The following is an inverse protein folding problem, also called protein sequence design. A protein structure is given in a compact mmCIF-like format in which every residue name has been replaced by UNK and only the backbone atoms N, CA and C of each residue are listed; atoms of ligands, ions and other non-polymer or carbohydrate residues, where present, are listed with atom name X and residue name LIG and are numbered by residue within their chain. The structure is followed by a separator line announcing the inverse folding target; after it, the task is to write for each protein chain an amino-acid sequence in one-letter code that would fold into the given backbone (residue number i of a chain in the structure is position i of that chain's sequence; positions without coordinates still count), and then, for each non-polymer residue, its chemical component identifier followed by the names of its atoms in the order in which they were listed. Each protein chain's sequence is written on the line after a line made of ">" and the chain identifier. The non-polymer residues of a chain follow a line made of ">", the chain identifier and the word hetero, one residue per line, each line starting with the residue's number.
data_IF_312934039270
#
_entry.id   IF_312934039270
#
_cell.length_a   1.000
_cell.length_b   1.000
_cell.length_c   1.000
_cell.angle_alpha   90.00
_cell.angle_beta   90.00
_cell.angle_gamma   90.00
#
_symmetry.space_group_name_H-M   'P 1'
#
loop_
_entity.id
_entity.type
_entity.pdbx_description
1 polymer ?
#
# COMPACT_ATOMS: atom_id res chain seq x y z
N UNK A 1 -17.63 15.52 -16.10
CA UNK A 1 -18.31 14.86 -15.00
C UNK A 1 -18.19 13.40 -14.99
N UNK A 2 -17.82 12.26 -13.80
CA UNK A 2 -17.77 11.03 -13.63
C UNK A 2 -19.09 11.06 -14.72
N UNK A 3 -19.22 9.69 -15.44
CA UNK A 3 -20.20 8.61 -15.74
C UNK A 3 -20.42 7.54 -14.64
N UNK A 4 -21.67 7.36 -14.64
CA UNK A 4 -22.94 6.20 -13.66
C UNK A 4 -21.80 4.95 -13.58
N UNK A 5 -21.56 4.57 -14.91
CA UNK A 5 -20.87 3.48 -15.29
C UNK A 5 -19.48 2.90 -14.64
N UNK A 6 -18.79 4.07 -14.23
CA UNK A 6 -17.64 4.13 -13.48
C UNK A 6 -18.02 4.07 -12.05
N UNK A 7 -19.01 4.63 -11.49
CA UNK A 7 -19.02 4.97 -10.19
C UNK A 7 -19.59 3.69 -9.51
N UNK A 8 -20.86 2.73 -10.22
CA UNK A 8 -21.42 1.73 -9.85
C UNK A 8 -20.38 0.33 -9.30
N UNK A 9 -19.93 0.29 -10.17
CA UNK A 9 -18.84 -1.34 -9.86
C UNK A 9 -18.19 -0.56 -8.28
N UNK A 10 -17.95 0.75 -8.00
CA UNK A 10 -16.82 1.23 -7.07
C UNK A 10 -17.82 1.11 -5.92
N UNK A 11 -18.95 1.26 -6.18
CA UNK A 11 -19.96 1.87 -4.72
C UNK A 11 -19.99 0.37 -3.87
N UNK A 12 -19.51 -0.46 -3.76
CA UNK A 12 -19.07 -1.41 -2.63
C UNK A 12 -17.85 -1.06 -1.94
N UNK A 13 -17.22 -1.58 -2.91
CA UNK A 13 -15.70 -0.52 -1.90
C UNK A 13 -15.75 0.83 -1.03
N UNK A 14 -16.55 1.59 -1.95
CA UNK A 14 -16.78 3.06 -1.48
C UNK A 14 -17.33 3.03 -0.26
N UNK A 15 -18.42 1.96 -0.16
CA UNK A 15 -19.33 1.59 1.28
C UNK A 15 -17.93 1.48 2.59
N UNK A 16 -17.49 0.51 1.82
CA UNK A 16 -16.27 -0.34 3.03
C UNK A 16 -14.81 0.45 2.95
N UNK A 17 -14.97 1.70 2.80
CA UNK A 17 -13.83 2.57 2.70
C UNK A 17 -12.27 2.28 1.58
N UNK A 18 -12.66 1.01 1.00
CA UNK A 18 -11.41 0.33 0.46
C UNK A 18 -10.51 0.93 -0.71
N UNK A 19 -11.63 2.11 -1.14
CA UNK A 19 -10.92 3.21 -2.23
C UNK A 19 -9.53 4.35 -1.80
N UNK A 20 -8.99 5.09 -2.71
CA UNK A 20 -7.96 5.75 -1.99
C UNK A 20 -8.60 7.17 -2.25
N UNK A 21 -8.32 8.04 -1.09
CA UNK A 21 -8.87 9.08 -0.64
C UNK A 21 -9.87 10.12 -1.82
N UNK A 22 -8.44 10.21 -2.99
CA UNK A 22 -9.16 11.25 -3.78
C UNK A 22 -10.24 10.19 -4.66
N UNK A 23 -10.96 9.27 -4.74
CA UNK A 23 -11.61 8.60 -5.61
C UNK A 23 -12.90 8.80 -4.52
N UNK A 24 -12.79 8.55 -3.08
CA UNK A 24 -14.14 8.25 -2.57
C UNK A 24 -14.73 9.82 -2.31
N UNK A 25 -13.66 11.23 -2.85
CA UNK A 25 -13.94 12.47 -2.80
C UNK A 25 -14.81 12.69 -4.26
N UNK A 26 -14.30 11.81 -5.36
CA UNK A 26 -14.84 12.02 -6.72
C UNK A 26 -16.16 11.22 -6.48
N UNK A 27 -16.48 10.28 -5.77
CA UNK A 27 -17.61 9.51 -5.82
C UNK A 27 -18.60 10.34 -4.80
N UNK A 28 -18.35 10.88 -3.99
CA UNK A 28 -19.15 11.84 -2.59
C UNK A 28 -19.52 12.75 -3.83
N UNK A 29 -18.98 13.19 -4.44
CA UNK A 29 -19.58 14.52 -5.45
C UNK A 29 -19.96 13.91 -6.46
N UNK A 30 -20.14 12.94 -7.28
CA UNK A 30 -20.97 12.08 -7.65
C UNK A 30 -22.57 12.25 -7.08
N UNK A 31 -22.59 11.47 -6.26
CA UNK A 31 -23.39 11.05 -5.04
C UNK A 31 -24.65 12.17 -5.08
N UNK A 32 -23.79 13.16 -4.45
CA UNK A 32 -24.77 14.74 -4.43
C UNK A 32 -25.50 14.97 -6.02
N UNK A 33 -25.14 14.53 -6.57
CA UNK A 33 -25.52 14.95 -7.97
C UNK A 33 -26.72 14.02 -8.84
N UNK A 34 -26.28 12.61 -8.42
CA UNK A 34 -26.63 11.78 -9.02
C UNK A 34 -27.78 10.96 -8.11
N UNK A 35 -28.93 10.89 -8.26
CA UNK A 35 -30.07 10.52 -7.27
C UNK A 35 -29.99 8.74 -6.94
N UNK A 36 -29.86 7.85 -8.57
CA UNK A 36 -30.09 7.01 -8.84
C UNK A 36 -28.56 6.32 -8.08
N UNK A 37 -27.58 6.39 -7.88
CA UNK A 37 -26.23 5.82 -7.40
C UNK A 37 -26.20 6.43 -5.82
N UNK A 38 -26.62 7.59 -5.91
CA UNK A 38 -27.17 7.14 -4.18
C UNK A 38 -27.70 6.77 -3.46
N UNK A 39 -28.94 6.56 -4.51
CA UNK A 39 -30.15 5.45 -3.80
C UNK A 39 -29.21 3.79 -3.67
N UNK A 40 -28.39 3.83 -4.58
CA UNK A 40 -27.74 2.68 -4.40
C UNK A 40 -27.23 2.32 -3.35
N UNK A 41 -26.10 3.12 -3.11
CA UNK A 41 -25.41 3.55 -2.19
C UNK A 41 -26.30 3.59 -0.80
N UNK A 42 -27.07 3.85 -0.79
CA UNK A 42 -28.06 3.91 0.33
C UNK A 42 -28.32 2.31 0.67
N UNK A 43 -29.06 2.10 -0.60
CA UNK A 43 -29.19 0.39 -0.30
C UNK A 43 -28.06 -0.54 0.28
N UNK A 44 -26.90 -0.21 -0.09
CA UNK A 44 -25.64 -1.26 0.45
C UNK A 44 -25.33 -0.67 1.62
N UNK A 45 -25.73 0.12 2.29
CA UNK A 45 -25.42 0.63 3.70
C UNK A 45 -26.32 -0.08 4.48
N UNK A 46 -27.91 0.15 3.92
CA UNK A 46 -28.94 -0.72 4.59
C UNK A 46 -28.26 -1.92 5.14
N UNK A 47 -27.82 -2.82 3.45
CA UNK A 47 -27.76 -3.96 3.79
C UNK A 47 -26.48 -4.27 4.84
N UNK A 48 -25.83 -3.82 5.19
CA UNK A 48 -24.38 -3.86 5.95
C UNK A 48 -24.27 -3.12 7.34
N UNK A 49 -25.38 -2.12 7.72
CA UNK A 49 -26.10 -2.29 9.01
C UNK A 49 -27.02 -3.50 9.48
N UNK A 50 -27.68 -3.93 8.52
CA UNK A 50 -28.40 -5.28 8.87
C UNK A 50 -26.87 -6.68 9.63
N UNK A 51 -26.26 -5.91 8.38
CA UNK A 51 -24.98 -7.40 8.55
C UNK A 51 -24.50 -7.21 10.22
N UNK A 52 -24.39 -6.19 10.46
CA UNK A 52 -23.48 -5.61 11.72
C UNK A 52 -24.39 -5.99 12.87
N UNK A 53 -26.20 -6.39 12.56
CA UNK A 53 -26.33 -6.84 13.56
C UNK A 53 -26.74 -7.99 14.62
N UNK A 54 -25.72 -8.67 13.20
CA UNK A 54 -25.53 -10.54 13.87
C UNK A 54 -24.60 -10.32 14.93
N UNK A 55 -24.70 -11.46 15.80
CA UNK A 55 -23.87 -11.83 17.03
C UNK A 55 -22.29 -11.69 16.76
N UNK A 56 -21.63 -10.68 17.27
CA UNK A 56 -20.61 -10.95 17.61
C UNK A 56 -19.49 -11.94 17.44
N UNK A 57 -18.23 -12.31 17.42
CA UNK A 57 -17.79 -13.79 17.24
C UNK A 57 -17.28 -13.91 18.31
N UNK A 58 -17.35 -14.53 19.47
CA UNK A 58 -16.57 -14.40 20.69
C UNK A 58 -15.07 -15.08 20.22
N UNK A 59 -14.41 -14.04 20.43
CA UNK A 59 -12.38 -13.97 20.34
C UNK A 59 -12.45 -14.74 21.76
N UNK A 60 -11.13 -15.23 21.87
CA UNK A 60 -10.70 -15.68 22.74
C UNK A 60 -9.99 -14.81 23.87
N UNK A 61 -10.12 -14.60 25.39
CA UNK A 61 -9.72 -13.83 26.16
C UNK A 61 -8.45 -13.31 26.05
N UNK A 62 -7.65 -13.96 25.52
CA UNK A 62 -6.17 -13.51 25.13
C UNK A 62 -5.98 -12.17 24.31
N UNK A 63 -7.16 -12.39 23.22
CA UNK A 63 -7.06 -11.40 22.17
C UNK A 63 -6.54 -10.14 22.08
N UNK A 64 -7.24 -9.77 22.64
CA UNK A 64 -7.54 -8.26 22.67
C UNK A 64 -6.39 -7.56 23.59
N UNK A 65 -5.44 -8.49 24.63
CA UNK A 65 -4.41 -7.90 25.44
C UNK A 65 -3.29 -8.16 24.64
N UNK A 66 -3.33 -9.08 23.85
CA UNK A 66 -1.94 -9.43 22.78
C UNK A 66 -2.18 -8.20 21.81
N UNK A 67 -3.32 -7.80 20.88
CA UNK A 67 -3.46 -6.57 19.93
C UNK A 67 -3.47 -5.58 20.51
N UNK A 68 -3.37 -5.14 21.84
CA UNK A 68 -3.34 -3.86 22.38
C UNK A 68 -1.90 -3.92 22.56
N UNK A 69 -1.08 -4.69 23.17
CA UNK A 69 0.47 -5.18 23.31
C UNK A 69 1.32 -4.38 22.00
N UNK A 70 0.87 -5.15 20.91
CA UNK A 70 1.16 -5.18 19.68
C UNK A 70 1.33 -3.86 19.36
N UNK A 71 -0.24 -3.12 18.94
CA UNK A 71 -0.86 -1.64 18.80
C UNK A 71 0.24 -0.71 19.31
N UNK A 72 0.59 -1.04 21.07
CA UNK A 72 1.30 -0.26 21.36
C UNK A 72 2.81 0.45 21.04
N UNK A 73 3.66 -1.16 20.86
CA UNK A 73 5.16 -1.69 20.47
C UNK A 73 4.47 -0.60 19.23
N UNK A 74 4.08 -0.44 18.09
CA UNK A 74 4.10 -0.03 16.95
C UNK A 74 3.91 1.87 16.97
N UNK A 75 3.23 2.51 17.97
CA UNK A 75 3.07 3.59 18.07
C UNK A 75 4.29 4.32 18.55
N UNK A 76 5.20 3.44 19.55
CA UNK A 76 6.14 3.75 20.18
C UNK A 76 7.49 4.13 19.24
N UNK A 77 7.42 3.42 18.13
CA UNK A 77 8.33 3.38 17.00
C UNK A 77 8.36 4.51 16.48
N UNK A 78 6.90 4.84 16.32
CA UNK A 78 6.31 6.20 15.28
C UNK A 78 7.06 7.57 16.15
N UNK A 79 6.53 7.48 17.09
CA UNK A 79 6.65 8.38 18.66
C UNK A 79 8.22 9.10 18.33
N UNK A 80 9.32 7.99 18.71
CA UNK A 80 10.68 7.74 18.58
C UNK A 80 11.05 8.49 17.24
N UNK A 81 10.50 8.03 15.99
CA UNK A 81 10.93 8.69 14.66
C UNK A 81 10.45 9.90 14.57
N UNK A 82 9.80 10.18 15.34
CA UNK A 82 8.98 11.95 15.16
C UNK A 82 9.88 13.03 16.16
N UNK A 83 10.40 12.56 17.30
CA UNK A 83 11.33 12.81 17.79
C UNK A 83 12.87 13.52 17.59
N UNK A 84 13.01 12.30 16.98
CA UNK A 84 14.47 12.20 16.24
C UNK A 84 14.51 13.20 14.80
N UNK A 85 13.49 13.27 14.40
CA UNK A 85 13.01 13.58 12.90
C UNK A 85 13.08 15.47 13.76
N UNK A 86 12.54 15.33 14.71
CA UNK A 86 12.53 17.27 15.42
C UNK A 86 13.73 17.80 15.95
N UNK A 87 14.65 16.87 16.07
CA UNK A 87 15.79 17.05 16.72
C UNK A 87 16.58 17.69 15.45
N UNK A 88 16.60 16.25 14.21
CA UNK A 88 17.23 16.59 12.98
C UNK A 88 17.26 18.07 12.65
N UNK A 89 15.61 18.16 12.39
CA UNK A 89 14.87 19.69 11.60
C UNK A 89 15.42 20.82 12.32
N UNK A 90 15.31 20.97 13.77
CA UNK A 90 15.79 22.25 14.81
C UNK A 90 17.77 22.43 14.28
N UNK A 91 18.52 21.69 13.76
CA UNK A 91 19.29 21.62 13.77
C UNK A 91 19.43 22.25 12.02
N UNK A 92 18.61 21.95 11.09
CA UNK A 92 18.51 22.09 9.92
C UNK A 92 18.15 23.62 9.80
N UNK A 93 17.33 24.23 10.51
CA UNK A 93 16.32 25.37 10.25
C UNK A 93 17.24 26.33 10.91
N UNK A 94 18.72 26.57 11.51
CA UNK A 94 19.49 27.57 11.60
C UNK A 94 20.51 27.34 10.69
N UNK A 95 20.77 26.22 9.51
CA UNK A 95 21.87 26.22 8.70
C UNK A 95 20.66 26.19 7.07
N UNK A 96 19.19 26.63 6.94
CA UNK A 96 18.83 26.32 6.26
C UNK A 96 18.53 28.05 5.87
N UNK A 97 17.86 28.45 7.22
CA UNK A 97 17.78 30.32 7.47
C UNK A 97 19.51 30.88 6.84
N UNK A 98 20.28 30.49 7.51
CA UNK A 98 21.51 30.64 6.88
C UNK A 98 22.11 30.52 5.32
N UNK A 99 21.74 29.32 4.79
CA UNK A 99 21.57 29.29 3.84
C UNK A 99 20.73 30.01 2.30
N UNK A 100 19.63 29.97 3.08
CA UNK A 100 18.67 30.78 2.42
C UNK A 100 18.44 32.67 2.32
N UNK A 101 18.99 32.77 3.62
CA UNK A 101 19.95 34.42 3.94
C UNK A 101 20.98 34.90 2.38
N UNK A 102 22.29 33.72 2.63
CA UNK A 102 23.44 34.13 1.80
C UNK A 102 23.22 33.84 0.49
N UNK A 103 21.82 32.57 -0.24
CA UNK A 103 21.15 32.80 -1.28
C UNK A 103 20.75 34.25 -1.54
N UNK A 104 20.23 34.75 -1.10
CA UNK A 104 19.21 36.06 -1.15
C UNK A 104 20.48 37.28 -1.20
N UNK A 105 21.52 37.38 -0.30
CA UNK A 105 22.46 38.37 -0.10
C UNK A 105 23.70 38.13 -0.44
N UNK A 106 24.29 37.13 -1.54
CA UNK A 106 25.37 37.10 -1.67
C UNK A 106 25.65 36.60 -2.92
N UNK A 107 24.39 35.95 -3.89
CA UNK A 107 24.60 35.73 -4.87
C UNK A 107 23.66 35.87 -6.36
N UNK A 108 24.32 36.61 -7.58
CA UNK A 108 23.40 36.97 -8.43
C UNK A 108 22.48 36.08 -9.00
N UNK A 109 21.09 35.94 -9.02
CA UNK A 109 19.78 35.07 -9.12
C UNK A 109 20.64 33.68 -10.78
N UNK A 110 21.38 34.25 -11.28
CA UNK A 110 21.75 33.50 -12.11
C UNK A 110 23.22 31.56 -11.67
N UNK A 111 23.47 32.32 -10.62
CA UNK A 111 24.57 31.30 -9.95
C UNK A 111 23.62 30.04 -8.89
N UNK A 112 22.14 30.79 -8.70
CA UNK A 112 21.30 29.47 -7.81
C UNK A 112 21.24 28.93 -9.09
N UNK A 113 20.42 29.62 -10.10
CA UNK A 113 19.52 28.47 -11.07
C UNK A 113 21.01 27.54 -12.14
N UNK A 114 22.49 27.74 -11.98
CA UNK A 114 23.02 27.30 -12.38
C UNK A 114 23.46 25.75 -11.64
N UNK A 115 23.49 26.28 -10.29
CA UNK A 115 24.30 25.15 -9.24
C UNK A 115 22.66 23.79 -9.21
N UNK A 116 21.49 24.37 -9.12
CA UNK A 116 20.19 23.35 -9.41
C UNK A 116 20.42 22.87 -10.60
N UNK A 117 20.18 23.16 -11.48
CA UNK A 117 20.51 22.54 -12.90
C UNK A 117 21.66 22.01 -12.95
N UNK A 118 22.98 21.96 -12.21
CA UNK A 118 23.75 20.84 -11.93
C UNK A 118 23.51 19.78 -11.45
N UNK A 119 23.30 19.80 -9.94
CA UNK A 119 22.51 19.37 -9.14
C UNK A 119 21.52 18.28 -10.15
N UNK A 120 20.15 18.53 -10.51
CA UNK A 120 19.18 18.27 -10.83
C UNK A 120 19.76 17.49 -12.04
N UNK A 121 21.15 18.15 -13.00
CA UNK A 121 21.54 16.69 -14.10
C UNK A 121 22.25 15.83 -13.56
N UNK A 122 23.14 15.84 -12.68
CA UNK A 122 23.53 15.00 -11.52
C UNK A 122 22.76 13.92 -11.21
N UNK A 123 21.91 14.21 -10.22
CA UNK A 123 20.76 13.08 -9.95
C UNK A 123 19.73 12.68 -11.26
N UNK A 124 20.15 13.47 -11.86
CA UNK A 124 18.82 12.46 -13.26
C UNK A 124 19.89 10.98 -13.81
N UNK A 125 21.07 11.91 -13.85
CA UNK A 125 22.12 10.77 -14.18
C UNK A 125 22.39 9.30 -13.76
N UNK A 126 22.64 9.80 -12.18
CA UNK A 126 22.10 8.70 -10.86
C UNK A 126 21.55 8.47 -10.77
N UNK A 127 19.98 8.38 -11.37
CA UNK A 127 18.57 7.59 -11.44
C UNK A 127 18.34 7.34 -12.01
N UNK A 128 18.94 7.25 -13.15
CA UNK A 128 18.79 6.77 -14.88
C UNK A 128 20.23 5.91 -14.85
N UNK A 129 21.07 5.79 -14.18
CA UNK A 129 22.14 5.04 -14.39
C UNK A 129 21.54 3.26 -14.33
N UNK A 130 20.70 3.09 -13.38
CA UNK A 130 20.62 1.29 -13.22
C UNK A 130 20.33 0.66 -14.40
N UNK A 131 19.72 1.53 -15.52
CA UNK A 131 19.18 0.56 -16.35
C UNK A 131 20.51 0.09 -17.39
N UNK A 132 21.82 0.83 -17.68
CA UNK A 132 22.44 1.52 -18.54
C UNK A 132 23.64 -0.20 -18.17
N UNK A 133 24.01 -0.59 -17.30
CA UNK A 133 24.58 -1.76 -16.50
C UNK A 133 24.65 -2.66 -16.58
N UNK A 134 23.28 -3.18 -17.15
CA UNK A 134 22.36 -4.51 -17.86
C UNK A 134 22.99 -5.04 -19.16
N UNK A 135 23.15 -3.97 -19.97
CA UNK A 135 23.42 -4.60 -21.30
C UNK A 135 25.29 -4.30 -21.44
N UNK A 136 26.13 -4.26 -20.52
CA UNK A 136 27.11 -4.28 -20.93
C UNK A 136 28.28 -5.44 -20.66
N UNK A 137 27.36 -6.24 -19.78
CA UNK A 137 28.03 -7.67 -19.07
C UNK A 137 28.24 -8.67 -20.49
N UNK A 138 28.34 -8.34 -21.78
CA UNK A 138 27.97 -9.00 -22.63
C UNK A 138 29.31 -9.27 -23.64
N UNK A 139 30.52 -9.53 -22.65
CA UNK A 139 31.74 -10.27 -23.41
C UNK A 139 32.68 -10.02 -22.42
N UNK A 140 33.07 -11.29 -21.91
CA UNK A 140 33.80 -12.57 -21.72
C UNK A 140 35.62 -11.85 -21.46
N UNK A 141 36.06 -12.53 -20.41
CA UNK A 141 37.51 -12.95 -19.96
C UNK A 141 38.55 -11.82 -20.24
N UNK A 142 39.59 -12.03 -19.31
CA UNK A 142 40.56 -12.51 -19.03
C UNK A 142 41.46 -11.54 -17.75
N UNK A 143 41.65 -12.44 -16.55
CA UNK A 143 42.50 -12.72 -15.70
C UNK A 143 42.38 -11.87 -14.68
N UNK A 144 42.05 -12.90 -13.06
CA UNK A 144 42.74 -12.42 -12.30
C UNK A 144 42.21 -13.07 -11.23
N UNK A 145 42.40 -14.55 -10.47
CA UNK A 145 41.95 -15.19 -9.13
C UNK A 145 43.37 -14.87 -8.13
N UNK A 146 42.76 -14.93 -6.80
CA UNK A 146 41.65 -15.09 -6.16
C UNK A 146 42.15 -14.62 -4.64
N UNK A 147 41.46 -13.58 -3.86
CA UNK A 147 41.14 -13.90 -2.27
C UNK A 147 39.43 -13.71 -1.73
N UNK A 148 39.12 -14.92 -1.53
CA UNK A 148 38.88 -15.13 -0.18
C UNK A 148 38.21 -14.24 0.69
N UNK A 149 37.05 -14.26 0.76
CA UNK A 149 36.38 -14.20 2.26
C UNK A 149 34.46 -13.88 1.73
N UNK A 150 33.99 -15.16 1.63
CA UNK A 150 32.59 -15.29 1.68
C UNK A 150 31.45 -14.40 1.86
N UNK A 151 30.96 -13.95 0.71
CA UNK A 151 29.58 -13.24 0.44
C UNK A 151 28.54 -14.13 0.20
N UNK A 152 27.71 -14.60 0.90
CA UNK A 152 26.62 -15.46 1.08
C UNK A 152 25.60 -14.22 0.07
N UNK A 153 25.28 -15.18 -1.38
CA UNK A 153 25.07 -14.38 -2.39
C UNK A 153 23.04 -15.45 -2.18
N UNK A 154 22.45 -14.25 -1.45
CA UNK A 154 21.13 -14.87 -1.39
C UNK A 154 20.46 -14.58 -3.03
N UNK A 155 20.45 -15.50 -3.91
CA UNK A 155 19.35 -15.71 -4.94
C UNK A 155 17.92 -15.34 -4.56
N UNK A 156 17.54 -14.36 -4.72
CA UNK A 156 16.11 -14.52 -5.10
C UNK A 156 16.00 -14.47 -6.20
N UNK A 157 15.11 -15.31 -7.33
CA UNK A 157 14.47 -15.79 -7.60
C UNK A 157 12.83 -15.52 -7.94
N UNK A 158 12.78 -14.77 -8.68
CA UNK A 158 11.64 -14.25 -8.73
C UNK A 158 10.60 -14.59 -9.78
N UNK A 159 9.61 -15.70 -9.45
CA UNK A 159 8.64 -16.05 -10.22
C UNK A 159 8.05 -15.55 -10.85
N UNK A 160 7.97 -15.14 -12.12
CA UNK A 160 6.75 -14.20 -12.36
C UNK A 160 5.61 -15.22 -12.48
N UNK A 161 4.44 -14.04 -11.93
CA UNK A 161 3.32 -14.34 -11.57
C UNK A 161 2.59 -15.04 -12.66
N UNK A 162 2.76 -14.97 -13.77
CA UNK A 162 2.19 -16.21 -14.96
C UNK A 162 2.11 -17.88 -14.67
N UNK A 163 3.03 -18.18 -13.46
CA UNK A 163 2.78 -19.61 -13.85
C UNK A 163 1.92 -20.21 -12.68
N UNK A 164 0.56 -19.81 -12.12
CA UNK A 164 0.15 -20.25 -11.38
C UNK A 164 -1.03 -21.72 -12.16
N UNK A 165 -0.55 -22.85 -11.29
CA UNK A 165 -1.96 -23.74 -12.30
C UNK A 165 -2.68 -23.35 -12.09
N UNK A 166 -3.87 -23.25 -12.96
CA UNK A 166 -5.42 -23.46 -13.27
C UNK A 166 -6.09 -24.31 -11.82
N UNK A 167 -6.24 -24.14 -11.21
CA UNK A 167 -7.55 -25.19 -10.25
C UNK A 167 -7.82 -25.88 -11.36
N UNK A 168 -7.65 -27.22 -10.94
CA UNK A 168 -8.52 -28.42 -11.85
C UNK A 168 -9.41 -28.49 -10.37
N UNK A 169 -11.13 -28.16 -11.09
CA UNK A 169 -12.27 -28.22 -11.11
C UNK A 169 -12.45 -29.98 -10.79
N UNK A 170 -11.70 -30.40 -9.82
CA UNK A 170 -12.08 -32.04 -9.59
C UNK A 170 -13.33 -32.00 -8.69
N UNK A 171 -14.89 -32.29 -10.03
CA UNK A 171 -15.98 -32.63 -9.58
C UNK A 171 -16.29 -34.35 -9.27
N UNK A 172 -15.98 -34.11 -7.22
CA UNK A 172 -16.37 -35.33 -7.11
C UNK A 172 -16.69 -35.07 -5.70
N UNK A 173 -17.73 -34.82 -5.25
CA UNK A 173 -18.46 -34.72 -3.50
C UNK A 173 -19.79 -35.47 -3.90
N UNK A 174 -19.89 -37.08 -4.16
CA UNK A 174 -21.11 -37.12 -3.67
C UNK A 174 -21.81 -36.99 -2.04
N UNK A 175 -22.96 -36.84 -2.54
CA UNK A 175 -23.94 -36.30 -1.20
C UNK A 175 -24.25 -37.46 -0.35
N UNK A 176 -24.46 -37.68 0.58
CA UNK A 176 -25.17 -39.10 1.25
C UNK A 176 -26.02 -38.30 1.72
N UNK A 177 -27.30 -39.20 1.02
CA UNK A 177 -28.59 -39.40 1.59
C UNK A 177 -29.34 -39.15 2.60
N UNK A 178 -29.71 -37.86 3.59
CA UNK A 178 -30.00 -38.02 4.42
C UNK A 178 -31.76 -38.68 4.68
N UNK A 179 -31.58 -39.71 5.42
CA UNK A 179 -32.84 -40.43 5.44
C UNK A 179 -33.63 -39.45 6.37
N UNK A 180 -34.69 -39.60 6.51
CA UNK A 180 -35.88 -39.02 7.35
C UNK A 180 -35.85 -39.57 8.57
N UNK A 181 -35.52 -38.74 9.50
CA UNK A 181 -36.00 -39.23 11.01
C UNK A 181 -37.56 -38.88 11.15
N UNK A 182 -38.43 -40.17 11.81
CA UNK A 182 -39.87 -40.55 12.09
C UNK A 182 -39.52 -39.96 13.29
N UNK A 183 -40.68 -38.97 13.74
CA UNK A 183 -41.06 -38.01 14.84
C UNK A 183 -42.42 -38.27 14.91
N UNK A 184 -43.10 -39.43 15.69
CA UNK A 184 -44.07 -39.51 16.17
C UNK A 184 -43.85 -40.57 17.54
N UNK A 185 -44.02 -40.52 18.32
CA UNK A 185 -44.47 -40.77 19.72
C UNK A 185 -43.96 -39.79 21.04
N UNK A 186 -44.85 -39.27 21.34
CA UNK A 186 -45.39 -39.04 22.70
C UNK A 186 -46.97 -38.53 22.37
N UNK A 187 -47.56 -39.07 24.31
CA UNK A 187 -48.82 -39.08 24.45
C UNK A 187 -50.16 -39.05 23.83
#
# INVERSE_FOLDING_TARGET
>A
MLKCENVQPQLSAYVDRELPLWTIQLIQWHLKRCPSCAHETMRLRQTNKILQQLEPVKTSDNFLPNLMRQAAAITVIEKERISVFRRILRRLEASFAWLLYSLRTRVRPYAVVTSLAVIATVVSITLYQPQLTLLSNGTVTLAQAPTDKQAVLVKFEIVPINQFPKPHLSSNRRMPSVTPVDRHQTR
#
